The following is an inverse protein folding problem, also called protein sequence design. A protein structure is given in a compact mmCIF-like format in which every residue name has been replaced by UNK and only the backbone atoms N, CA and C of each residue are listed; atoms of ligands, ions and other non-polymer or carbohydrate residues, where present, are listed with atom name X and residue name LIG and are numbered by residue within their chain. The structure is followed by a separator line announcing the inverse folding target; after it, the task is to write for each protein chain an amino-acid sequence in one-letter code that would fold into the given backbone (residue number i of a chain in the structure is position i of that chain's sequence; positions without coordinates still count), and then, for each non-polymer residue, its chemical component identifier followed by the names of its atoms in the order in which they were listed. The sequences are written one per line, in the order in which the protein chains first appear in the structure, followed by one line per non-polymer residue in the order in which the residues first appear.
data_IF_992441509333
#
_entry.id   IF_992441509333
#
_cell.length_a   1.000
_cell.length_b   1.000
_cell.length_c   1.000
_cell.angle_alpha   90.00
_cell.angle_beta   90.00
_cell.angle_gamma   90.00
#
_symmetry.space_group_name_H-M   'P 1'
#
loop_
_entity.id
_entity.type
_entity.pdbx_description
1 polymer ?
#
# COMPACT_ATOMS: atom_id res chain seq x y z
N UNK A 1 -3.95 6.85 6.05
CA UNK A 1 -2.83 6.38 6.30
C UNK A 1 -2.23 6.99 7.68
N UNK A 2 -2.78 9.00 7.31
CA UNK A 2 -2.38 9.48 8.52
C UNK A 2 -2.76 9.45 9.67
N UNK A 3 -4.11 8.75 9.89
CA UNK A 3 -5.00 8.36 11.00
C UNK A 3 -4.56 7.53 11.61
N UNK A 4 -3.96 6.39 11.23
CA UNK A 4 -3.66 5.23 11.71
C UNK A 4 -2.12 5.57 12.45
N UNK A 5 -1.58 6.37 11.32
CA UNK A 5 -0.55 7.03 12.54
C UNK A 5 -0.67 8.11 13.98
N UNK A 6 -1.20 9.03 13.50
CA UNK A 6 -2.31 9.55 14.80
C UNK A 6 -2.43 8.80 16.02
N UNK A 7 -3.47 7.27 15.54
CA UNK A 7 -3.76 6.72 16.67
C UNK A 7 -2.30 6.04 17.42
N UNK A 8 -1.50 5.66 16.78
CA UNK A 8 -0.18 4.78 17.08
C UNK A 8 0.52 5.78 18.01
N UNK A 9 0.77 7.34 17.50
CA UNK A 9 1.10 8.05 18.40
C UNK A 9 0.26 8.83 19.59
N UNK A 10 -1.09 8.77 19.35
CA UNK A 10 -1.67 8.88 20.76
C UNK A 10 -1.64 7.51 21.81
N UNK A 11 -1.36 6.37 21.04
CA UNK A 11 -1.58 5.16 22.42
C UNK A 11 -0.13 5.48 22.98
N UNK A 12 1.13 5.38 22.23
CA UNK A 12 2.50 5.94 23.30
C UNK A 12 2.13 7.26 23.81
N UNK A 13 1.87 8.21 23.74
CA UNK A 13 2.13 9.49 23.70
C UNK A 13 1.02 9.34 25.44
N UNK A 14 -0.59 9.13 25.01
CA UNK A 14 -1.43 9.34 25.91
C UNK A 14 -2.18 8.38 26.30
N UNK A 15 -1.77 6.89 26.32
CA UNK A 15 -1.92 5.65 26.06
C UNK A 15 -3.65 5.58 25.65
N UNK A 16 -4.04 6.15 24.34
CA UNK A 16 -5.27 6.53 23.99
C UNK A 16 -5.19 5.43 22.80
N UNK A 17 -6.05 5.00 22.03
CA UNK A 17 -7.20 4.56 22.76
C UNK A 17 -7.06 3.37 23.88
N UNK A 18 -6.63 2.82 23.52
CA UNK A 18 -5.88 1.56 23.61
C UNK A 18 -4.21 0.89 24.14
N UNK A 19 -3.68 1.47 25.17
CA UNK A 19 -2.19 1.41 24.74
C UNK A 19 -1.25 1.88 26.36
N UNK A 20 -0.19 1.54 26.53
CA UNK A 20 0.83 2.09 27.51
C UNK A 20 1.52 3.24 27.54
N UNK A 21 1.73 4.04 28.52
CA UNK A 21 2.35 5.41 28.23
C UNK A 21 3.47 5.06 28.18
N UNK A 22 4.39 5.22 27.08
CA UNK A 22 6.01 5.75 26.88
C UNK A 22 7.11 6.77 27.12
N UNK A 23 7.30 7.23 28.50
CA UNK A 23 7.63 8.63 28.22
C UNK A 23 9.28 8.49 28.22
N UNK A 24 9.90 7.50 27.69
CA UNK A 24 11.48 7.28 27.48
C UNK A 24 11.63 8.16 26.36
N UNK A 25 11.63 9.86 25.91
CA UNK A 25 11.69 10.37 24.69
C UNK A 25 13.23 9.77 23.82
N UNK A 26 14.29 9.74 24.67
CA UNK A 26 15.53 9.87 24.63
C UNK A 26 15.94 8.54 23.41
N UNK A 27 14.90 7.55 23.73
CA UNK A 27 15.34 6.22 22.89
C UNK A 27 14.66 6.52 21.65
N UNK A 28 14.82 5.69 20.76
CA UNK A 28 14.22 5.31 19.27
C UNK A 28 12.68 5.10 19.69
N UNK A 29 12.60 4.17 20.66
CA UNK A 29 11.12 3.86 20.92
C UNK A 29 10.27 5.12 21.13
N UNK A 30 10.41 6.09 22.24
CA UNK A 30 10.01 7.02 23.00
C UNK A 30 10.20 7.74 21.77
N UNK A 31 10.73 8.38 21.00
CA UNK A 31 10.70 9.54 19.69
C UNK A 31 9.69 8.82 18.64
N UNK A 32 9.04 7.53 18.21
CA UNK A 32 8.51 6.67 17.64
C UNK A 32 6.81 7.43 18.06
N UNK A 33 6.44 7.80 19.03
CA UNK A 33 5.42 8.44 19.56
C UNK A 33 5.20 9.97 19.02
N UNK A 34 5.36 10.78 19.52
CA UNK A 34 5.27 12.40 19.18
C UNK A 34 5.86 12.33 17.42
N UNK A 35 6.49 11.60 16.43
CA UNK A 35 7.01 11.80 15.20
C UNK A 35 5.72 11.53 14.43
N UNK A 36 5.34 9.90 15.15
CA UNK A 36 4.49 9.20 14.52
C UNK A 36 2.98 10.34 14.66
N UNK A 37 2.46 10.54 15.97
CA UNK A 37 1.23 11.79 15.87
C UNK A 37 1.74 13.36 15.29
N UNK A 38 2.93 13.69 14.84
CA UNK A 38 2.78 15.26 14.34
C UNK A 38 2.99 15.05 12.99
N UNK A 39 3.57 13.77 12.32
CA UNK A 39 3.41 13.27 11.17
C UNK A 39 2.32 12.66 10.50
N UNK A 40 1.52 12.31 11.52
CA UNK A 40 -0.17 11.92 11.27
C UNK A 40 -0.78 13.32 11.12
N UNK A 41 -0.74 14.17 11.62
CA UNK A 41 -1.27 15.30 11.98
C UNK A 41 -0.93 15.99 10.58
N UNK A 42 0.04 16.25 10.71
CA UNK A 42 0.92 17.01 8.87
C UNK A 42 0.80 16.22 7.83
N UNK A 43 0.40 14.80 7.79
CA UNK A 43 0.18 13.94 6.55
C UNK A 43 -1.50 14.35 6.37
N UNK A 44 -2.38 14.38 7.05
CA UNK A 44 -3.66 14.56 7.66
C UNK A 44 -3.75 15.90 6.54
N UNK A 45 -3.80 16.71 7.08
CA UNK A 45 -3.46 17.97 6.55
C UNK A 45 -2.95 18.67 5.11
N UNK A 46 -1.72 17.22 5.01
CA UNK A 46 -1.30 17.53 3.24
C UNK A 46 0.06 18.72 3.98
N UNK A 47 0.61 18.82 5.24
CA UNK A 47 1.82 19.88 5.06
C UNK A 47 2.94 19.30 5.49
N UNK A 48 3.72 20.02 4.95
CA UNK A 48 5.20 19.63 4.34
C UNK A 48 5.08 17.85 4.20
N UNK A 49 4.06 17.92 3.28
CA UNK A 49 4.13 16.14 2.72
C UNK A 49 5.35 15.32 2.69
N UNK A 50 6.05 16.22 1.29
CA UNK A 50 7.25 15.42 1.11
C UNK A 50 8.69 14.82 2.22
N UNK A 51 8.72 16.15 2.82
CA UNK A 51 9.60 15.89 4.30
C UNK A 51 9.59 15.05 5.31
N UNK A 52 7.51 14.74 5.77
CA UNK A 52 6.90 14.58 6.51
C UNK A 52 6.77 12.59 6.16
N UNK A 53 6.62 12.41 4.84
CA UNK A 53 6.61 11.28 4.80
C UNK A 53 8.09 10.45 4.51
N UNK A 54 8.74 11.41 3.76
CA UNK A 54 10.15 10.46 3.58
C UNK A 54 10.86 10.24 5.08
N UNK A 55 10.64 10.71 6.18
CA UNK A 55 10.70 11.01 7.37
C UNK A 55 10.48 9.91 8.23
N UNK A 56 8.85 9.40 8.00
CA UNK A 56 7.69 8.88 8.30
C UNK A 56 8.21 6.93 7.51
N UNK A 57 8.74 7.03 6.33
CA UNK A 57 9.46 6.01 5.57
C UNK A 57 10.38 5.54 6.45
N UNK A 58 11.59 6.18 6.62
CA UNK A 58 13.26 6.17 7.23
C UNK A 58 12.60 5.05 8.85
N UNK A 59 11.82 5.97 9.51
CA UNK A 59 11.05 5.45 10.44
C UNK A 59 10.39 4.50 10.85
N UNK A 60 9.59 4.02 9.88
CA UNK A 60 8.86 2.28 9.81
C UNK A 60 10.07 1.26 9.32
N UNK A 61 10.61 1.74 8.42
CA UNK A 61 11.54 0.96 8.29
C UNK A 61 12.97 0.63 9.17
N UNK A 62 13.00 1.65 9.90
CA UNK A 62 13.43 1.40 11.47
C UNK A 62 12.58 0.73 12.07
N UNK A 63 11.72 1.00 12.46
CA UNK A 63 10.88 -0.08 13.15
C UNK A 63 10.78 -1.37 13.19
N UNK A 64 10.07 -1.97 11.73
CA UNK A 64 10.90 -2.89 10.88
C UNK A 64 11.77 -4.20 11.71
N UNK A 65 12.76 -3.39 11.28
CA UNK A 65 14.30 -4.19 11.41
C UNK A 65 14.69 -3.85 13.31
N UNK A 66 13.92 -3.10 14.01
CA UNK A 66 14.41 -2.94 15.07
C UNK A 66 13.20 -4.01 15.81
N UNK A 67 12.09 -3.86 15.74
CA UNK A 67 11.00 -4.94 16.22
C UNK A 67 10.80 -6.31 15.54
N UNK A 68 9.99 -6.08 14.76
CA UNK A 68 9.41 -7.52 14.01
C UNK A 68 10.15 -8.42 13.45
N UNK A 69 11.51 -8.31 12.85
CA UNK A 69 12.19 -8.58 12.03
C UNK A 69 13.94 -8.89 13.25
N UNK A 70 13.63 -8.18 14.23
CA UNK A 70 15.07 -8.36 15.21
C UNK A 70 14.36 -9.53 16.26
N UNK A 71 13.24 -9.73 16.61
CA UNK A 71 12.26 -10.59 17.61
C UNK A 71 12.20 -11.81 17.11
N UNK A 72 11.37 -11.44 15.81
CA UNK A 72 11.43 -13.08 15.36
C UNK A 72 12.26 -13.56 14.39
N UNK A 73 13.29 -13.40 13.97
CA UNK A 73 14.22 -13.02 12.94
C UNK A 73 13.60 -14.25 11.50
N UNK A 74 12.43 -13.89 11.49
CA UNK A 74 11.79 -14.36 10.24
C UNK A 74 11.34 -13.24 9.09
N UNK A 75 11.36 -14.22 8.24
CA UNK A 75 11.66 -12.82 7.05
C UNK A 75 10.29 -12.75 6.49
N UNK A 76 8.85 -13.36 6.69
CA UNK A 76 7.71 -13.74 6.42
C UNK A 76 6.85 -12.78 7.08
N UNK A 77 6.37 -11.98 6.85
CA UNK A 77 5.60 -10.25 7.51
C UNK A 77 4.26 -10.56 8.11
N UNK A 78 3.75 -11.87 7.81
CA UNK A 78 2.75 -12.80 8.11
C UNK A 78 2.69 -13.50 9.69
N UNK A 79 4.37 -13.47 10.05
CA UNK A 79 4.34 -14.30 10.93
C UNK A 79 5.59 -13.93 12.19
N UNK A 80 5.75 -12.15 11.75
CA UNK A 80 6.50 -10.92 12.31
C UNK A 80 5.46 -10.03 12.98
N UNK A 81 4.83 -10.05 13.05
CA UNK A 81 3.65 -8.59 12.49
C UNK A 81 4.01 -7.22 12.22
N UNK A 82 4.85 -7.55 10.87
CA UNK A 82 6.08 -6.60 10.59
C UNK A 82 5.49 -6.04 9.35
N UNK A 83 3.75 -6.41 8.77
CA UNK A 83 3.66 -6.10 7.59
C UNK A 83 2.81 -4.86 7.40
N UNK A 84 2.64 -4.30 8.15
CA UNK A 84 2.06 -2.13 8.31
C UNK A 84 3.20 -2.37 8.36
N UNK A 85 4.42 -2.11 8.87
CA UNK A 85 6.21 -1.46 8.63
C UNK A 85 6.34 -1.08 7.61
N UNK A 86 6.65 -2.59 6.86
CA UNK A 86 6.51 -2.66 5.47
C UNK A 86 5.98 -1.88 4.29
N UNK A 87 4.46 -1.86 4.51
CA UNK A 87 4.01 -1.27 3.40
C UNK A 87 3.63 0.22 3.81
N UNK A 88 3.82 0.70 5.06
CA UNK A 88 3.28 2.17 5.45
C UNK A 88 5.49 2.95 4.58
N UNK A 89 6.55 2.10 4.94
CA UNK A 89 7.30 2.43 4.85
C UNK A 89 7.65 2.56 3.23
N UNK A 90 6.87 1.83 2.31
CA UNK A 90 7.16 1.89 0.74
C UNK A 90 5.75 2.61 0.77
N UNK A 91 4.43 3.19 1.19
CA UNK A 91 3.42 4.03 0.91
C UNK A 91 3.90 5.57 1.25
N UNK A 92 4.67 5.44 2.61
CA UNK A 92 5.42 6.80 2.16
C UNK A 92 6.61 6.96 1.60
N UNK A 93 7.26 6.33 0.99
CA UNK A 93 8.52 6.71 0.19
C UNK A 93 7.93 6.89 -1.07
N UNK A 94 6.96 6.48 -1.37
CA UNK A 94 6.32 6.68 -3.00
C UNK A 94 5.47 8.00 -2.51
N UNK A 95 4.46 8.79 -1.17
CA UNK A 95 4.22 9.67 -1.25
C UNK A 95 5.08 10.94 -1.27
N UNK A 96 6.75 10.35 -0.80
CA UNK A 96 7.00 10.84 -0.87
C UNK A 96 7.79 12.17 -2.21
N UNK A 97 8.19 11.14 -3.09
CA UNK A 97 8.16 11.73 -4.41
C UNK A 97 7.18 12.35 -5.04
N UNK A 98 5.77 11.40 -5.04
CA UNK A 98 4.59 12.06 -5.49
C UNK A 98 3.60 13.06 -4.76
N UNK A 99 4.03 13.13 -3.93
CA UNK A 99 3.62 14.71 -2.96
C UNK A 99 2.04 14.87 -2.16
N UNK A 100 1.35 15.63 -1.82
CA UNK A 100 0.10 15.42 -0.80
C UNK A 100 -1.06 15.54 -1.77
N UNK A 101 -0.90 15.43 -3.13
CA UNK A 101 -1.76 15.79 -3.96
C UNK A 101 -2.86 16.82 -4.00
N UNK A 102 -4.00 16.79 -5.06
CA UNK A 102 -4.77 18.09 -5.18
C UNK A 102 -5.06 19.29 -3.66
N UNK A 103 -5.62 18.15 -2.80
CA UNK A 103 -6.31 18.52 -1.59
C UNK A 103 -5.29 19.38 -0.54
N UNK A 104 -4.03 19.31 -0.62
CA UNK A 104 -2.76 18.96 0.18
C UNK A 104 -3.02 20.54 0.88
N UNK A 105 -2.73 21.27 1.42
CA UNK A 105 -2.27 22.17 2.46
C UNK A 105 -0.75 23.21 1.95
N UNK A 106 0.06 22.40 1.41
CA UNK A 106 1.28 22.53 0.64
C UNK A 106 0.69 23.59 -0.42
N UNK A 107 -0.18 23.04 -1.33
CA UNK A 107 -0.99 23.51 -2.91
C UNK A 107 -1.69 24.69 -2.87
N UNK A 108 -2.34 24.89 -1.17
CA UNK A 108 -3.42 26.11 -0.83
C UNK A 108 -2.41 26.80 -0.71
N UNK A 109 -1.35 26.85 0.04
CA UNK A 109 -0.40 27.40 0.80
C UNK A 109 0.75 28.50 -0.36
N UNK A 110 1.10 27.44 -1.55
CA UNK A 110 1.85 28.04 -2.70
C UNK A 110 3.28 27.52 -2.12
N UNK A 111 3.39 26.61 -1.25
CA UNK A 111 4.82 26.26 -0.32
C UNK A 111 5.86 25.79 -1.89
N UNK A 112 7.12 26.28 -1.40
CA UNK A 112 8.15 25.68 -2.45
C UNK A 112 8.27 24.29 -1.78
N UNK A 113 7.64 23.45 -2.95
CA UNK A 113 8.12 21.89 -2.27
C UNK A 113 9.71 21.70 -2.08
N UNK A 114 9.55 21.42 -0.64
CA UNK A 114 11.08 20.58 -0.88
C UNK A 114 11.14 19.47 -1.15
N UNK A 115 12.32 19.54 -1.73
CA UNK A 115 12.32 17.94 -2.51
C UNK A 115 13.21 17.36 -2.32
N UNK A 116 13.15 16.03 -1.37
CA UNK A 116 13.64 15.09 -1.27
C UNK A 116 14.02 13.97 -1.76
N UNK A 117 13.09 13.56 -2.79
CA UNK A 117 12.74 12.35 -3.68
C UNK A 117 12.32 13.52 -5.06
N UNK A 118 13.18 13.22 -6.47
CA UNK A 118 12.83 13.91 -7.16
C UNK A 118 11.33 13.66 -7.65
N UNK A 119 10.14 13.98 -8.34
CA UNK A 119 9.34 13.92 -8.85
C UNK A 119 9.21 12.74 -10.44
N UNK A 120 10.25 12.54 -10.76
CA UNK A 120 10.24 11.80 -11.80
C UNK A 120 10.80 10.19 -11.27
N UNK A 121 10.81 10.26 -9.56
CA UNK A 121 10.78 8.51 -9.30
C UNK A 121 9.52 8.40 -8.85
N UNK A 122 8.28 9.04 -8.84
CA UNK A 122 7.20 8.68 -8.30
C UNK A 122 6.41 7.71 -9.30
N UNK A 123 6.95 7.28 -10.13
CA UNK A 123 6.03 6.50 -11.23
C UNK A 123 7.16 4.89 -10.78
N UNK A 124 7.95 4.91 -10.55
CA UNK A 124 8.53 3.91 -10.22
C UNK A 124 8.80 3.61 -8.89
N UNK A 125 8.43 4.47 -7.61
CA UNK A 125 8.20 4.01 -6.73
C UNK A 125 7.03 3.59 -6.29
N UNK A 126 5.63 4.20 -7.78
CA UNK A 126 4.67 3.44 -7.53
C UNK A 126 4.74 1.69 -7.83
N UNK A 127 5.73 1.79 -8.86
CA UNK A 127 6.09 -0.01 -9.39
C UNK A 127 6.24 -0.62 -8.16
N UNK A 128 7.32 -0.13 -7.04
CA UNK A 128 7.93 -0.72 -6.16
C UNK A 128 6.99 -0.95 -5.04
N UNK A 129 5.79 0.36 -4.28
CA UNK A 129 4.37 -0.05 -3.59
C UNK A 129 3.84 -1.53 -4.24
N UNK A 130 3.15 -1.39 -5.73
CA UNK A 130 2.58 -2.33 -6.19
C UNK A 130 3.68 -3.76 -6.31
N UNK A 131 4.50 -3.93 -6.23
CA UNK A 131 5.17 -5.26 -5.95
C UNK A 131 5.46 -5.69 -4.56
N UNK A 132 5.66 -4.82 -3.96
CA UNK A 132 5.57 -5.00 -2.16
C UNK A 132 4.17 -5.49 -1.69
N UNK A 133 3.30 -4.88 -2.00
CA UNK A 133 1.69 -4.90 -1.94
C UNK A 133 1.17 -6.36 -2.22
N UNK A 134 1.69 -6.36 -3.45
CA UNK A 134 1.06 -8.12 -4.32
C UNK A 134 1.74 -8.85 -3.58
N UNK A 135 3.11 -8.80 -3.31
CA UNK A 135 3.96 -10.02 -2.08
C UNK A 135 3.51 -10.05 -0.74
N UNK A 136 2.83 -9.01 -0.15
CA UNK A 136 2.24 -9.04 0.98
C UNK A 136 0.55 -9.68 0.92
N UNK A 137 -0.29 -9.71 -0.60
CA UNK A 137 -1.52 -10.45 -0.72
C UNK A 137 -1.16 -11.62 -0.53
N UNK A 138 -0.03 -12.03 -1.57
CA UNK A 138 0.25 -13.22 -1.55
C UNK A 138 0.70 -13.99 -0.44
N UNK A 139 1.04 -13.32 0.66
CA UNK A 139 1.29 -14.59 1.89
C UNK A 139 0.03 -14.65 2.39
N UNK A 140 -1.00 -13.62 2.31
CA UNK A 140 -2.40 -13.71 3.01
C UNK A 140 -3.30 -14.94 2.27
N UNK A 141 -2.88 -14.76 0.74
CA UNK A 141 -3.59 -15.85 -0.20
C UNK A 141 -2.88 -17.38 0.39
N UNK A 142 -1.82 -17.06 0.36
CA UNK A 142 -1.02 -18.70 0.57
C UNK A 142 -1.15 -19.31 2.04
N UNK A 143 -1.76 -18.25 2.88
CA UNK A 143 -1.93 -18.76 4.60
C UNK A 143 -3.08 -19.35 4.31
N UNK A 144 -4.13 -18.47 3.81
CA UNK A 144 -5.58 -19.18 3.31
C UNK A 144 -5.86 -20.58 2.56
N UNK A 145 -5.14 -20.70 1.35
CA UNK A 145 -5.04 -22.16 0.50
C UNK A 145 -3.93 -23.08 1.13
N UNK A 146 -3.08 -22.86 1.45
CA UNK A 146 -1.76 -23.83 2.01
C UNK A 146 -1.28 -23.93 3.40
N UNK A 147 -2.01 -22.88 4.43
CA UNK A 147 -1.17 -22.49 5.81
C UNK A 147 -0.05 -22.22 5.36
N UNK A 148 0.61 -21.82 4.61
CA UNK A 148 2.07 -21.42 3.65
C UNK A 148 1.95 -19.92 4.25
N UNK A 149 3.00 -19.37 5.17
CA UNK A 149 4.35 -19.99 5.64
C UNK A 149 3.76 -19.92 7.18
N UNK A 150 2.01 -20.02 7.44
CA UNK A 150 1.62 -20.44 9.09
C UNK A 150 0.04 -20.28 8.59
N UNK A 151 -0.54 -20.38 9.95
CA UNK A 151 -2.07 -20.16 9.86
C UNK A 151 -3.29 -21.09 9.55
N UNK A 152 -4.42 -21.05 9.41
CA UNK A 152 -5.28 -21.76 9.27
C UNK A 152 -5.92 -21.80 7.76
N UNK A 153 -5.80 -23.30 6.78
CA UNK A 153 -5.94 -23.30 5.93
C UNK A 153 -8.01 -23.91 6.11
N UNK A 154 -8.72 -23.03 5.28
CA UNK A 154 -9.77 -22.76 4.86
C UNK A 154 -10.09 -23.37 3.09
N UNK A 155 -10.49 -24.74 2.98
CA UNK A 155 -11.08 -24.89 1.65
C UNK A 155 -12.72 -24.28 1.32
N UNK A 156 -13.25 -23.85 2.21
CA UNK A 156 -14.46 -23.74 2.25
C UNK A 156 -14.71 -22.46 1.52
N UNK A 157 -14.59 -22.37 -0.27
CA UNK A 157 -15.18 -21.74 -0.64
C UNK A 157 -16.56 -20.83 -0.64
N UNK A 158 -17.45 -21.37 0.41
CA UNK A 158 -18.42 -20.98 0.42
C UNK A 158 -18.23 -19.67 1.47
N UNK A 159 -17.51 -19.76 2.41
CA UNK A 159 -17.24 -18.76 3.39
C UNK A 159 -16.51 -17.61 2.74
N UNK A 160 -16.65 -16.62 3.27
CA UNK A 160 -15.53 -15.39 2.92
C UNK A 160 -14.21 -15.16 3.55
N UNK A 161 -13.74 -16.32 4.41
CA UNK A 161 -12.64 -16.23 4.18
C UNK A 161 -11.77 -17.65 3.22
N UNK A 162 -12.64 -18.74 2.69
CA UNK A 162 -12.09 -19.36 1.71
C UNK A 162 -11.98 -18.79 0.01
N UNK A 163 -13.16 -17.94 0.25
CA UNK A 163 -13.35 -17.38 -0.97
C UNK A 163 -12.18 -15.77 -0.93
N UNK A 164 -11.64 -15.35 -0.37
CA UNK A 164 -10.85 -14.72 -0.03
C UNK A 164 -9.41 -14.69 -0.91
N UNK A 165 -8.86 -16.04 -0.32
CA UNK A 165 -8.03 -16.97 -0.67
C UNK A 165 -7.76 -17.01 -1.61
N UNK A 166 -8.97 -17.09 -2.74
CA UNK A 166 -8.69 -17.50 -4.17
C UNK A 166 -8.55 -16.40 -4.95
N UNK A 167 -9.19 -14.83 -4.53
CA UNK A 167 -8.73 -14.18 -4.93
C UNK A 167 -7.29 -13.43 -4.56
N UNK A 168 -6.86 -13.67 -3.20
CA UNK A 168 -5.73 -13.17 -2.75
C UNK A 168 -4.51 -13.77 -3.41
N UNK A 169 -4.11 -15.12 -3.73
CA UNK A 169 -3.03 -15.82 -4.45
C UNK A 169 -3.05 -15.17 -5.93
N UNK A 170 -4.02 -15.42 -6.49
CA UNK A 170 -4.01 -15.01 -8.02
C UNK A 170 -4.00 -13.42 -8.23
N UNK A 171 -4.62 -12.89 -7.59
CA UNK A 171 -4.60 -11.13 -7.13
C UNK A 171 -3.74 -10.79 -7.07
N UNK A 172 -2.76 -10.95 -6.00
CA UNK A 172 -1.66 -10.82 -4.99
C UNK A 172 -0.58 -11.06 -6.48
N UNK A 173 -0.65 -12.06 -7.31
CA UNK A 173 0.44 -12.75 -8.28
C UNK A 173 0.37 -11.61 -9.11
N UNK A 174 -0.82 -11.76 -9.71
CA UNK A 174 -1.33 -10.49 -10.92
C UNK A 174 -0.53 -8.56 -10.69
N UNK A 175 -1.42 -8.27 -9.67
CA UNK A 175 -0.68 -7.15 -9.21
C UNK A 175 1.02 -7.48 -8.94
N UNK A 176 1.72 -8.27 -8.49
CA UNK A 176 3.14 -8.31 -8.18
C UNK A 176 3.65 -8.18 -9.58
N UNK A 177 3.15 -8.68 -10.41
CA UNK A 177 3.64 -8.68 -12.26
C UNK A 177 3.37 -7.77 -12.80
N UNK A 178 2.07 -7.24 -12.52
CA UNK A 178 1.40 -5.97 -12.92
C UNK A 178 0.76 -6.31 -14.40
N UNK A 179 0.08 -7.34 -14.47
CA UNK A 179 -0.92 -7.06 -15.64
C UNK A 179 -2.36 -7.17 -14.88
N UNK A 180 -3.24 -6.88 -16.06
CA UNK A 180 -4.31 -6.29 -15.45
C UNK A 180 -4.46 -5.59 -14.59
N UNK A 181 -3.57 -4.37 -14.49
CA UNK A 181 -3.49 -3.93 -13.34
C UNK A 181 -5.00 -3.07 -12.48
N UNK A 182 -5.36 -2.39 -13.35
CA UNK A 182 -6.95 -1.64 -13.28
C UNK A 182 -7.61 -2.79 -12.63
N UNK A 183 -8.69 -3.58 -13.60
CA UNK A 183 -9.34 -4.23 -13.33
C UNK A 183 -9.03 -5.00 -11.71
N UNK A 184 -7.90 -5.63 -11.96
CA UNK A 184 -7.17 -6.66 -10.83
C UNK A 184 -7.62 -5.98 -8.96
N UNK A 185 -6.64 -4.40 -9.54
CA UNK A 185 -6.66 -3.77 -8.39
C UNK A 185 -8.36 -3.25 -7.93
N UNK A 186 -9.18 -2.84 -9.17
CA UNK A 186 -10.81 -2.64 -8.40
C UNK A 186 -11.36 -3.68 -7.58
N UNK A 187 -11.46 -4.72 -8.15
CA UNK A 187 -11.69 -6.06 -7.58
C UNK A 187 -11.04 -6.38 -6.38
N UNK A 188 -10.12 -6.38 -6.01
CA UNK A 188 -9.32 -6.75 -4.58
C UNK A 188 -9.50 -5.32 -3.80
N UNK A 189 -9.80 -4.70 -4.00
CA UNK A 189 -9.68 -2.93 -3.47
C UNK A 189 -11.48 -3.25 -2.43
N UNK A 190 -12.63 -4.05 -3.66
CA UNK A 190 -13.80 -4.36 -3.41
C UNK A 190 -13.54 -5.39 -2.49
N UNK A 191 -13.15 -6.51 -2.46
CA UNK A 191 -12.76 -7.54 -1.32
C UNK A 191 -13.03 -7.25 -0.28
N UNK A 192 -11.09 -6.11 -0.37
CA UNK A 192 -11.06 -5.37 1.57
C UNK A 192 -12.11 -4.74 1.70
N UNK A 193 -12.73 -3.81 1.05
CA UNK A 193 -13.85 -3.15 1.15
C UNK A 193 -15.06 -4.09 1.95
N UNK A 194 -15.43 -5.18 1.71
CA UNK A 194 -16.08 -5.82 2.07
C UNK A 194 -15.83 -6.58 3.24
N UNK A 195 -14.34 -6.84 3.49
CA UNK A 195 -14.16 -7.33 4.36
C UNK A 195 -13.47 -6.57 5.51
N UNK A 196 -13.76 -5.40 5.76
CA UNK A 196 -13.76 -4.23 6.50
C UNK A 196 -15.01 -3.99 6.82
N UNK A 197 -16.12 -4.07 6.17
CA UNK A 197 -17.35 -3.77 6.56
C UNK A 197 -17.99 -4.43 7.32
N UNK A 198 -17.90 -5.95 6.73
CA UNK A 198 -18.70 -7.15 7.62
C UNK A 198 -18.16 -7.57 8.73
N UNK A 199 -16.23 -7.79 8.59
CA UNK A 199 -15.48 -8.08 9.82
C UNK A 199 -15.60 -6.74 10.63
N UNK A 200 -14.84 -6.14 10.91
CA UNK A 200 -13.88 -4.91 11.30
C UNK A 200 -15.06 -3.53 11.93
N UNK A 201 -15.69 -3.19 11.09
CA UNK A 201 -16.85 -2.35 11.43
C UNK A 201 -17.34 -2.43 12.56
N UNK A 202 -17.96 -3.34 12.32
CA UNK A 202 -19.06 -3.96 13.37
C UNK A 202 -18.39 -3.77 15.22
N UNK A 203 -17.05 -3.85 15.30
CA UNK A 203 -16.35 -3.49 16.34
C UNK A 203 -16.09 -1.63 17.08
N UNK A 204 -16.61 -0.67 16.56
CA UNK A 204 -16.17 0.43 17.12
C UNK A 204 -15.36 1.12 16.05
N UNK A 205 -15.10 2.30 16.21
CA UNK A 205 -14.52 3.35 15.46
C UNK A 205 -12.93 2.62 16.08
N UNK A 206 -12.68 2.92 17.30
CA UNK A 206 -11.38 2.93 17.36
C UNK A 206 -10.73 1.01 17.36
N UNK A 207 -11.22 0.50 18.07
CA UNK A 207 -11.07 -1.03 17.60
C UNK A 207 -10.67 -1.45 16.04
N UNK A 208 -12.00 -1.48 15.30
CA UNK A 208 -12.03 -1.17 13.78
C UNK A 208 -10.71 -0.73 12.98
N UNK A 209 -10.10 0.17 13.65
CA UNK A 209 -9.39 0.70 12.96
C UNK A 209 -7.89 0.05 13.63
N UNK A 210 -7.66 -0.86 14.67
CA UNK A 210 -6.82 -1.77 14.34
C UNK A 210 -6.86 -2.71 14.54
N UNK A 211 -7.75 -3.58 14.55
CA UNK A 211 -8.03 -4.58 14.19
C UNK A 211 -8.04 -5.34 12.61
N UNK A 212 -8.50 -3.38 11.61
CA UNK A 212 -8.45 -3.87 9.99
C UNK A 212 -8.04 -3.29 9.81
N UNK A 213 -6.94 -2.73 9.88
CA UNK A 213 -5.75 -2.03 9.70
C UNK A 213 -5.40 -2.41 8.47
N UNK A 214 -5.51 -3.44 8.41
CA UNK A 214 -4.99 -4.42 6.73
C UNK A 214 -5.80 -4.41 5.56
N UNK A 215 -7.09 -4.75 5.76
CA UNK A 215 -8.27 -4.31 5.08
C UNK A 215 -8.42 -3.04 4.41
N UNK A 216 -7.95 -1.43 5.26
CA UNK A 216 -7.99 -0.43 4.87
C UNK A 216 -6.87 -0.21 3.83
N UNK A 217 -5.51 -0.36 4.53
CA UNK A 217 -4.80 0.12 3.46
C UNK A 217 -4.42 -0.62 2.58
N UNK A 218 -5.17 -1.79 2.25
CA UNK A 218 -5.04 -2.68 0.96
C UNK A 218 -6.09 -2.30 -0.16
N UNK A 219 -7.14 -2.17 0.78
CA UNK A 219 -8.69 -1.07 0.15
C UNK A 219 -7.56 0.12 -0.98
N UNK A 220 -7.53 1.16 -0.42
CA UNK A 220 -6.67 2.37 -0.45
C UNK A 220 -6.14 2.09 -1.73
N UNK A 221 -4.95 1.57 -1.64
CA UNK A 221 -3.71 1.48 -2.12
C UNK A 221 -4.25 0.88 -3.78
N UNK A 222 -4.82 0.00 -3.27
CA UNK A 222 -5.70 -0.37 -4.81
C UNK A 222 -6.58 -0.07 -5.43
N UNK A 223 -7.36 0.75 -4.92
CA UNK A 223 -8.28 1.60 -5.20
C UNK A 223 -7.32 3.02 -5.99
N UNK A 224 -6.28 3.37 -5.46
CA UNK A 224 -4.95 4.43 -6.14
C UNK A 224 -4.60 3.26 -7.57
N UNK A 225 -4.38 2.25 -7.62
CA UNK A 225 -3.71 0.82 -8.72
C UNK A 225 -4.71 1.45 -9.58
N UNK A 226 -6.05 1.48 -9.39
CA UNK A 226 -7.02 1.14 -10.07
C UNK A 226 -7.11 2.16 -11.05
N UNK A 227 -7.15 3.72 -10.30
CA UNK A 227 -7.34 5.08 -11.18
C UNK A 227 -5.49 5.13 -11.88
N UNK A 228 -4.71 5.00 -11.11
CA UNK A 228 -3.13 5.65 -11.81
C UNK A 228 -2.77 4.45 -12.90
N UNK A 229 -2.91 2.97 -12.37
CA UNK A 229 -2.72 1.99 -13.87
C UNK A 229 -1.14 1.63 -13.13
N UNK A 230 -0.68 0.50 -13.73
CA UNK A 230 1.06 -0.73 -12.77
C UNK A 230 1.98 0.33 -12.60
N UNK A 231 2.43 1.63 -13.25
CA UNK A 231 3.60 1.81 -13.73
C UNK A 231 4.52 1.48 -14.41
N UNK A 232 6.00 2.24 -14.50
CA UNK A 232 7.17 1.54 -15.41
C UNK A 232 7.12 -0.07 -15.54
N UNK A 233 7.07 -0.56 -14.69
CA UNK A 233 7.34 -1.97 -14.51
C UNK A 233 6.31 -2.69 -14.49
N UNK A 234 5.21 -2.27 -14.70
CA UNK A 234 3.99 -3.52 -15.10
C UNK A 234 4.29 -3.99 -16.73
N UNK A 235 4.11 -5.40 -16.72
CA UNK A 235 3.90 -5.97 -18.08
C UNK A 235 2.87 -5.61 -18.91
N UNK A 236 1.82 -5.05 -17.94
CA UNK A 236 1.00 -4.03 -19.20
C UNK A 236 0.76 -3.28 -20.29
N UNK A 237 1.94 -2.89 -19.71
CA UNK A 237 2.68 -1.78 -20.67
C UNK A 237 3.87 -2.82 -22.35
N UNK A 238 3.93 -3.86 -22.08
CA UNK A 238 4.28 -4.69 -23.37
C UNK A 238 2.59 -4.92 -24.25
N UNK A 239 1.99 -5.47 -23.70
CA UNK A 239 0.73 -5.14 -24.70
C UNK A 239 0.06 -3.84 -25.06
N UNK A 240 -0.03 -2.63 -24.73
CA UNK A 240 -0.50 -1.86 -24.84
C UNK A 240 1.00 -1.29 -25.92
N UNK A 241 2.05 -1.44 -26.27
CA UNK A 241 3.21 -1.20 -27.05
C UNK A 241 3.12 -2.09 -28.22
N UNK A 242 2.58 -3.35 -28.50
CA UNK A 242 2.28 -4.41 -29.79
C UNK A 242 1.54 -3.87 -30.29
N UNK A 243 0.14 -3.34 -29.74
CA UNK A 243 -1.29 -2.66 -30.64
C UNK A 243 -0.95 -1.32 -30.73
N UNK A 244 -0.17 -0.70 -30.65
CA UNK A 244 0.79 0.49 -30.96
C UNK A 244 1.57 0.62 -32.68
N UNK A 245 1.84 -0.44 -32.36
CA UNK A 245 2.92 -0.87 -33.74
C UNK A 245 2.48 -1.84 -34.77
N UNK A 246 1.38 -2.93 -34.44
CA UNK A 246 0.53 -2.93 -35.61
C UNK A 246 -0.75 -2.22 -36.00
N UNK A 247 -1.11 -1.25 -35.39
CA UNK A 247 -2.03 -0.03 -36.37
C UNK A 247 -1.27 0.52 -37.42
N UNK A 248 0.09 0.66 -37.31
CA UNK A 248 0.43 1.16 -38.40
C UNK A 248 1.21 0.26 -39.70
N UNK A 249 1.20 -0.92 -38.97
CA UNK A 249 2.00 -2.22 -40.52
C UNK A 249 0.47 -2.22 -41.03
N UNK A 250 -1.02 -2.55 -40.25
CA UNK A 250 -2.54 -2.53 -41.10
C UNK A 250 -2.74 -1.12 -42.27
N UNK A 251 -2.70 0.09 -41.30
CA UNK A 251 -2.47 0.95 -42.24
C UNK A 251 -1.93 1.39 -43.83
N UNK A 252 -0.36 0.85 -43.37
CA UNK A 252 0.43 0.11 -44.70
C UNK A 252 0.36 -0.49 -45.98
N UNK A 253 -0.14 -1.46 -45.13
CA UNK A 253 -0.61 -2.35 -45.79
C UNK A 253 -2.38 -2.29 -46.31
N UNK A 254 -3.38 -1.15 -46.17
CA UNK A 254 -4.15 -0.95 -46.49
C UNK A 254 -4.25 0.05 -47.69
N UNK A 255 -3.10 0.89 -47.21
CA UNK A 255 -2.69 2.33 -48.24
C UNK A 255 -1.88 1.35 -49.66
N UNK A 256 -1.44 0.24 -49.52
CA UNK A 256 -1.05 -0.13 -50.55
C UNK A 256 -1.72 -1.61 -51.73
N UNK A 257 -3.10 -1.67 -50.45
CA UNK A 257 -3.41 -3.11 -51.17
C UNK A 257 -4.65 -2.00 -52.15
N UNK A 258 -5.07 -1.09 -52.26
CA UNK A 258 -5.54 -0.31 -53.27
C UNK A 258 -5.43 0.42 -54.27
N UNK A 259 -4.52 -0.12 -55.38
CA UNK A 259 -3.47 0.52 -56.22
C UNK A 259 -3.14 -0.36 -57.44
N UNK A 260 -3.82 -1.88 -57.24
CA UNK A 260 -3.75 -2.47 -58.37
C UNK A 260 -5.16 -2.68 -59.01
N UNK A 261 -5.91 -1.64 -59.50
CA UNK A 261 -7.18 -1.93 -60.70
C UNK A 261 -7.60 -1.09 -61.24
#
# INVERSE_FOLDING_TARGET
VGIVFIRHGMQRLFGFPFGGMDHHFLTLNGLAGPLAFAGGLLMILGLFTRPVAFMLSGMMAVAYFAGPFRESRNFWTLLNDGEAAVFYCFAYLFMSAAGGGAWSLDRLLRRTPLHFASAEWAPYLLSVLRMVAGFLYIQHGTEKLFAFPGGRMDHNFSTLHGFAGLLELPGGLLMMLGLFTRPVSFILSGQMAIAYWLRWAPRGFWRSLIVGEASIYFCFVYLLMAAVGGGPWSLDRLFSRNRKREEPLLSAKELVGSSEL
#
